data_IF_760516354091
#
_entry.id   IF_760516354091
#
_cell.length_a   1.000
_cell.length_b   1.000
_cell.length_c   1.000
_cell.angle_alpha   90.00
_cell.angle_beta   90.00
_cell.angle_gamma   90.00
#
_symmetry.space_group_name_H-M   'P 1'
#
loop_
_entity.id
_entity.type
_entity.pdbx_description
1 polymer ?
#
# COMPACT_ATOMS: atom_id res chain seq x y z
N UNK A 1 -28.07 -3.50 7.56
CA UNK A 1 -28.30 -3.90 7.63
C UNK A 1 -27.21 -3.67 6.62
N UNK A 2 -27.28 -3.55 6.27
CA UNK A 2 -27.19 -3.67 5.97
C UNK A 2 -26.56 -4.14 5.47
N UNK A 3 -26.99 -4.21 5.72
CA UNK A 3 -25.83 -4.13 4.59
C UNK A 3 -25.29 -4.21 4.60
N UNK A 4 -25.53 -4.48 3.76
CA UNK A 4 -24.98 -4.42 3.59
C UNK A 4 -24.93 -3.79 2.92
N UNK A 5 -24.75 -3.76 2.36
CA UNK A 5 -24.32 -3.69 1.78
C UNK A 5 -24.02 -3.30 1.16
N UNK A 6 -24.22 -3.35 1.54
CA UNK A 6 -23.72 -2.51 0.91
C UNK A 6 -22.86 -3.10 0.20
N UNK A 7 -22.25 -3.03 0.29
CA UNK A 7 -22.10 -3.00 -0.33
C UNK A 7 -21.07 -2.78 -0.65
N UNK A 8 -21.77 -2.58 -0.95
CA UNK A 8 -21.11 -2.83 -1.27
C UNK A 8 -20.43 -2.30 -2.25
N UNK A 9 -19.99 -2.23 -2.27
CA UNK A 9 -19.97 -2.58 -2.59
C UNK A 9 -19.04 -1.41 -3.04
N UNK A 10 -19.34 -1.98 -3.55
CA UNK A 10 -18.27 -1.66 -4.22
C UNK A 10 -17.72 -1.36 -4.19
N UNK A 11 -17.47 -0.79 -4.71
CA UNK A 11 -17.09 -0.70 -4.78
C UNK A 11 -16.34 -0.04 -5.60
N UNK A 12 -15.94 0.25 -5.47
CA UNK A 12 -15.49 0.34 -5.90
C UNK A 12 -14.95 1.21 -5.60
N UNK A 13 -14.94 1.50 -6.01
CA UNK A 13 -14.73 2.16 -5.95
C UNK A 13 -13.71 3.13 -4.85
N UNK A 14 -14.05 3.14 -5.02
CA UNK A 14 -12.66 3.88 -4.83
C UNK A 14 -12.87 4.35 -3.96
N UNK A 15 -13.34 4.52 -4.13
CA UNK A 15 -13.68 5.35 -3.15
C UNK A 15 -13.95 4.86 -2.40
N UNK A 16 -14.84 3.64 -2.67
CA UNK A 16 -15.20 3.00 -1.59
C UNK A 16 -14.67 2.96 -0.41
N UNK A 17 -13.33 2.83 -0.54
CA UNK A 17 -12.52 2.83 0.65
C UNK A 17 -12.89 4.15 1.57
N UNK A 18 -13.66 5.34 1.05
CA UNK A 18 -13.93 6.74 1.99
C UNK A 18 -15.18 5.27 2.74
N UNK A 19 -16.05 5.05 2.28
CA UNK A 19 -16.92 4.86 3.51
C UNK A 19 -16.94 3.64 4.26
N UNK A 20 -16.38 3.07 4.08
CA UNK A 20 -16.43 2.20 4.71
C UNK A 20 -16.37 2.88 5.96
N UNK A 21 -16.70 3.65 6.00
CA UNK A 21 -16.72 3.71 7.08
C UNK A 21 -17.33 3.94 7.76
N UNK A 22 -17.84 3.92 7.11
CA UNK A 22 -18.37 4.13 8.00
C UNK A 22 -18.89 3.79 9.21
N UNK A 23 -19.13 3.98 8.97
CA UNK A 23 -19.56 4.02 9.39
C UNK A 23 -19.33 3.58 10.11
N UNK A 24 -19.76 3.52 9.67
CA UNK A 24 -19.70 3.54 10.88
C UNK A 24 -19.35 3.48 11.37
N UNK A 25 -19.26 3.49 11.64
CA UNK A 25 -19.53 3.54 12.34
C UNK A 25 -19.53 3.34 13.29
N UNK A 26 -19.36 3.84 12.90
CA UNK A 26 -19.52 3.46 14.08
C UNK A 26 -19.39 3.45 15.05
N UNK A 27 -19.25 3.92 15.35
CA UNK A 27 -19.22 3.60 15.85
C UNK A 27 -18.52 2.80 16.91
N UNK A 28 -18.41 3.21 16.63
CA UNK A 28 -17.98 2.96 17.57
C UNK A 28 -17.22 2.69 18.55
N UNK A 29 -17.77 3.23 18.44
CA UNK A 29 -17.09 3.06 19.53
C UNK A 29 -16.15 3.13 19.72
N UNK A 30 -15.61 3.57 19.26
CA UNK A 30 -14.81 3.28 20.03
C UNK A 30 -13.61 3.21 19.24
N UNK A 31 -12.68 3.78 19.51
CA UNK A 31 -11.25 3.86 18.45
C UNK A 31 -10.50 2.80 17.97
N UNK A 32 -11.47 1.52 18.55
CA UNK A 32 -10.34 0.60 18.51
C UNK A 32 -11.35 -0.44 17.08
N UNK A 33 -12.20 0.62 16.28
CA UNK A 33 -12.75 -0.10 15.44
C UNK A 33 -11.79 -0.84 14.27
N UNK A 34 -11.87 -1.58 13.35
CA UNK A 34 -11.01 -1.82 12.48
C UNK A 34 -11.50 -2.35 10.86
N UNK A 35 -10.61 -1.06 10.17
CA UNK A 35 -11.04 -1.26 8.97
C UNK A 35 -11.33 -2.22 8.06
N UNK A 36 -11.75 -2.94 7.37
CA UNK A 36 -11.19 -4.11 6.16
C UNK A 36 -11.83 -3.59 5.35
N UNK A 37 -11.22 -4.04 4.29
CA UNK A 37 -11.64 -4.66 2.85
C UNK A 37 -11.21 -5.57 2.00
N UNK A 38 -12.56 -6.21 1.99
CA UNK A 38 -13.29 -7.35 1.31
C UNK A 38 -12.72 -8.28 1.88
N UNK A 39 -12.69 -7.88 3.39
CA UNK A 39 -12.54 -9.48 4.58
C UNK A 39 -11.23 -9.01 5.71
N UNK A 40 -10.15 -8.06 4.27
CA UNK A 40 -9.20 -7.88 5.23
C UNK A 40 -8.75 -6.88 5.97
N UNK A 41 -8.16 -6.68 6.99
CA UNK A 41 -7.80 -5.89 7.80
C UNK A 41 -6.88 -4.64 6.97
N UNK A 42 -6.90 -3.55 6.90
CA UNK A 42 -6.02 -2.85 6.39
C UNK A 42 -5.27 -1.71 7.40
N UNK A 43 -4.06 -1.53 6.67
CA UNK A 43 -3.20 -0.75 7.76
C UNK A 43 -3.34 0.64 7.18
N UNK A 44 -4.17 1.53 5.89
CA UNK A 44 -3.79 2.35 5.18
C UNK A 44 -4.29 2.35 3.54
N UNK A 45 -3.42 3.57 3.43
CA UNK A 45 -4.51 3.59 1.88
C UNK A 45 -2.59 4.32 0.94
N UNK A 46 -2.40 3.68 -0.45
CA UNK A 46 -1.85 4.62 -0.91
C UNK A 46 -2.35 4.86 -2.03
N UNK A 47 -1.38 6.30 -2.57
CA UNK A 47 -2.01 6.75 -3.67
C UNK A 47 -0.70 7.24 -4.76
N UNK A 48 -0.64 6.81 -5.81
CA UNK A 48 0.69 7.55 -6.46
C UNK A 48 0.06 7.86 -7.80
N UNK A 49 0.34 9.34 -7.97
CA UNK A 49 -0.48 10.24 -8.88
C UNK A 49 0.02 9.45 -10.31
N UNK A 50 1.22 9.10 -10.68
CA UNK A 50 2.04 8.82 -12.14
C UNK A 50 1.44 7.86 -12.36
N UNK A 51 0.91 6.28 -11.84
CA UNK A 51 0.13 5.28 -12.26
C UNK A 51 -1.25 5.88 -12.02
N UNK A 52 -1.97 6.65 -11.52
CA UNK A 52 -3.24 7.00 -10.91
C UNK A 52 -3.51 5.69 -10.10
N UNK A 53 -2.86 5.10 -9.66
CA UNK A 53 -3.40 4.09 -8.66
C UNK A 53 -4.08 4.61 -7.39
N UNK A 54 -4.69 4.26 -6.76
CA UNK A 54 -4.85 4.77 -5.20
C UNK A 54 -5.87 3.52 -4.84
N UNK A 55 -5.61 2.71 -3.85
CA UNK A 55 -5.68 1.49 -3.31
C UNK A 55 -5.70 1.36 -1.68
N UNK A 56 -6.36 0.41 -1.14
CA UNK A 56 -6.14 0.02 0.41
C UNK A 56 -4.80 -1.02 0.62
N UNK A 57 -4.21 -0.67 1.46
CA UNK A 57 -2.80 -0.66 1.69
C UNK A 57 -3.79 -2.60 2.91
N UNK A 58 -3.21 -3.94 3.11
CA UNK A 58 -3.40 -4.67 3.60
C UNK A 58 -2.90 -4.18 4.65
N UNK A 59 -2.96 -4.75 6.24
CA UNK A 59 -2.00 -5.12 6.92
C UNK A 59 -1.53 -6.12 6.83
N UNK A 60 -0.17 -6.17 7.41
CA UNK A 60 0.74 -7.32 7.30
C UNK A 60 0.56 -8.47 7.78
N UNK A 61 -0.22 -8.65 8.72
CA UNK A 61 -1.03 -9.78 9.50
C UNK A 61 -1.45 -10.61 8.36
N UNK A 62 -2.17 -9.88 7.13
CA UNK A 62 -2.70 -10.73 6.11
C UNK A 62 -2.54 -11.00 5.45
N UNK A 63 -0.55 -11.34 4.89
CA UNK A 63 -0.23 -11.30 3.99
C UNK A 63 -0.31 -12.85 3.91
N UNK A 64 -0.99 -12.93 2.55
CA UNK A 64 -1.12 -14.17 1.77
C UNK A 64 -1.53 -13.78 0.23
N UNK A 65 -1.47 -15.08 -0.46
CA UNK A 65 -1.19 -14.85 -2.06
C UNK A 65 -3.03 -14.28 -2.07
N UNK A 66 -4.42 -14.72 -1.52
CA UNK A 66 -5.41 -14.05 -1.36
C UNK A 66 -5.10 -12.66 -1.39
N UNK A 67 -4.93 -12.00 -0.13
CA UNK A 67 -4.65 -10.49 0.09
C UNK A 67 -3.65 -10.03 -1.02
N UNK A 68 -2.61 -10.67 -1.57
CA UNK A 68 -2.17 -9.88 -3.24
C UNK A 68 -2.97 -9.86 -4.14
N UNK A 69 -3.97 -11.02 -4.46
CA UNK A 69 -5.10 -10.70 -5.37
C UNK A 69 -5.80 -10.13 -4.90
N UNK A 70 -5.82 -9.18 -3.92
CA UNK A 70 -7.48 -8.37 -3.39
C UNK A 70 -6.89 -6.54 -3.62
N UNK A 71 -5.32 -7.12 -3.01
CA UNK A 71 -4.90 -5.23 -3.30
C UNK A 71 -3.80 -5.58 -2.89
N UNK A 72 -2.73 -4.17 -2.27
CA UNK A 72 -1.45 -4.47 -2.09
C UNK A 72 -1.16 -4.62 -0.86
N UNK A 73 -0.34 -5.14 0.05
CA UNK A 73 0.03 -5.55 1.09
C UNK A 73 1.44 -5.05 2.17
N UNK A 74 1.26 -5.14 3.38
CA UNK A 74 2.32 -4.32 3.92
C UNK A 74 3.17 -6.00 4.07
N UNK A 75 4.28 -5.58 3.62
CA UNK A 75 5.35 -6.90 3.47
C UNK A 75 6.18 -7.40 5.19
N UNK A 76 6.79 -5.72 5.13
CA UNK A 76 7.86 -5.92 6.20
C UNK A 76 7.61 -4.69 6.74
N UNK A 77 7.76 -4.65 7.62
CA UNK A 77 9.01 -3.14 8.40
C UNK A 77 8.21 -2.52 9.90
N UNK A 78 8.04 -1.02 9.86
CA UNK A 78 8.06 -1.07 11.29
C UNK A 78 6.92 0.18 11.31
N UNK A 79 5.95 0.24 10.43
CA UNK A 79 4.62 0.46 9.96
C UNK A 79 4.67 2.01 8.97
N UNK A 80 3.21 1.86 8.40
CA UNK A 80 2.91 3.03 7.70
C UNK A 80 3.40 4.36 8.32
N UNK A 81 4.33 5.52 7.57
CA UNK A 81 4.22 7.00 8.28
C UNK A 81 5.11 6.71 9.43
N UNK A 82 6.32 5.74 10.13
CA UNK A 82 6.98 5.77 11.49
C UNK A 82 8.26 5.78 10.77
N UNK A 83 8.90 6.17 11.81
CA UNK A 83 10.61 6.49 11.34
C UNK A 83 10.92 5.14 10.96
N UNK A 84 11.98 4.89 9.93
CA UNK A 84 11.72 3.05 9.37
C UNK A 84 11.58 3.12 8.30
N UNK A 85 12.08 2.14 7.78
CA UNK A 85 11.54 1.31 6.41
C UNK A 85 9.90 0.39 6.80
N UNK A 86 8.93 0.67 5.40
CA UNK A 86 8.26 -0.18 5.44
C UNK A 86 7.92 -0.42 4.05
N UNK A 87 7.50 -1.88 3.90
CA UNK A 87 7.47 -2.20 2.29
C UNK A 87 6.42 -3.30 2.44
N UNK A 88 5.69 -1.97 1.36
CA UNK A 88 4.69 -2.33 0.49
C UNK A 88 4.85 -4.05 -0.81
N UNK A 89 3.88 -4.78 -0.93
CA UNK A 89 4.09 -5.48 -2.06
C UNK A 89 2.84 -5.30 -2.93
N UNK A 90 2.94 -5.68 -3.86
CA UNK A 90 1.79 -5.60 -4.91
C UNK A 90 2.13 -6.55 -6.41
N UNK A 91 0.80 -7.26 -6.84
CA UNK A 91 1.23 -7.78 -7.72
C UNK A 91 1.43 -6.97 -9.02
N UNK A 92 2.19 -7.54 -10.25
CA UNK A 92 2.37 -7.11 -11.45
C UNK A 92 1.85 -7.85 -12.50
N UNK A 93 0.55 -7.67 -13.04
CA UNK A 93 -0.65 -8.44 -13.39
C UNK A 93 -0.16 -7.68 -15.06
N UNK A 94 0.89 -7.09 -15.45
CA UNK A 94 0.78 -6.69 -17.25
C UNK A 94 -0.17 -6.04 -17.32
N UNK A 95 -0.55 -5.54 -16.45
CA UNK A 95 -2.08 -4.77 -17.25
C UNK A 95 -2.34 -3.28 -16.65
N UNK A 96 -2.59 -2.32 -17.29
CA UNK A 96 -2.59 -0.81 -16.60
C UNK A 96 -3.51 -0.93 -15.75
N UNK A 97 -3.04 -0.15 -14.59
CA UNK A 97 -4.34 0.48 -14.10
C UNK A 97 -4.41 -0.83 -12.76
N UNK A 98 -3.58 -2.04 -12.63
CA UNK A 98 -3.68 -2.93 -11.81
C UNK A 98 -2.66 -3.08 -10.55
N UNK A 99 -2.90 -2.93 -9.84
CA UNK A 99 -2.10 -2.88 -8.35
C UNK A 99 -0.49 -1.98 -9.11
N UNK A 100 0.72 -3.18 -8.79
CA UNK A 100 2.01 -2.32 -9.43
C UNK A 100 2.65 -2.82 -10.38
N UNK A 101 1.50 -2.61 -11.34
CA UNK A 101 1.92 -3.17 -12.80
C UNK A 101 2.36 -2.01 -13.24
N UNK A 102 2.11 -0.86 -12.77
CA UNK A 102 2.57 0.29 -13.73
C UNK A 102 3.55 0.82 -13.06
N UNK A 103 4.35 0.45 -11.66
CA UNK A 103 5.19 0.83 -11.28
C UNK A 103 6.63 1.15 -12.23
N UNK A 104 6.68 0.39 -13.22
CA UNK A 104 7.91 0.87 -14.02
C UNK A 104 7.78 2.26 -14.78
N UNK A 105 6.81 2.86 -14.32
CA UNK A 105 6.08 4.21 -15.03
C UNK A 105 7.18 5.15 -13.85
N UNK A 106 7.54 4.66 -12.40
CA UNK A 106 7.09 5.38 -11.41
C UNK A 106 9.04 5.97 -11.53
N UNK A 107 9.31 7.21 -11.28
CA UNK A 107 10.63 7.90 -11.42
C UNK A 107 10.93 8.40 -10.28
N UNK A 108 12.13 8.77 -10.33
CA UNK A 108 12.77 9.37 -8.98
C UNK A 108 12.48 10.55 -9.29
N UNK A 109 11.97 11.35 -7.78
CA UNK A 109 11.18 12.80 -8.11
C UNK A 109 9.24 12.48 -7.73
N UNK A 110 8.92 11.39 -8.39
CA UNK A 110 7.33 11.33 -7.92
C UNK A 110 7.13 11.14 -6.97
N UNK A 111 6.33 12.03 -6.51
CA UNK A 111 5.43 11.75 -5.47
C UNK A 111 4.24 10.34 -5.30
N UNK A 112 4.53 9.73 -3.74
CA UNK A 112 3.91 8.43 -2.99
C UNK A 112 3.27 9.04 -1.99
N UNK A 113 1.99 9.38 -2.01
CA UNK A 113 1.03 9.12 -0.50
C UNK A 113 0.20 8.26 0.07
N UNK A 114 0.80 8.50 1.51
CA UNK A 114 0.37 7.13 2.47
C UNK A 114 -0.28 7.82 3.22
N UNK A 115 -1.66 7.38 3.45
CA UNK A 115 -2.48 7.68 4.97
C UNK A 115 -2.64 6.56 5.62
N UNK A 116 -2.51 6.59 6.65
CA UNK A 116 -2.19 5.71 7.87
C UNK A 116 -3.54 5.74 8.14
N UNK A 117 -4.02 4.81 9.50
CA UNK A 117 -5.37 4.28 10.09
C UNK A 117 -5.20 5.71 11.21
N UNK A 118 -4.58 6.24 11.42
CA UNK A 118 -5.28 7.46 12.10
C UNK A 118 -5.76 8.85 11.64
N UNK A 119 -5.57 8.56 9.95
CA UNK A 119 -6.33 9.98 8.89
C UNK A 119 -4.45 10.34 8.66
N UNK A 120 -3.27 10.10 9.07
CA UNK A 120 -2.10 11.24 8.99
C UNK A 120 -1.45 10.51 7.76
N UNK A 121 -1.41 11.74 6.88
CA UNK A 121 -1.27 11.88 5.39
C UNK A 121 -0.15 12.17 4.65
N UNK A 122 1.08 11.55 4.98
CA UNK A 122 2.42 11.30 4.18
C UNK A 122 2.57 11.66 2.62
N UNK A 123 3.24 12.83 2.07
CA UNK A 123 3.91 12.85 1.07
C UNK A 123 5.24 12.00 1.33
N UNK A 124 5.54 11.00 0.04
CA UNK A 124 7.15 10.35 0.13
C UNK A 124 7.29 10.88 -1.17
N UNK A 125 8.71 11.26 -1.56
CA UNK A 125 9.53 11.15 -2.83
C UNK A 125 9.96 9.98 -3.17
N UNK A 126 10.18 9.79 -4.41
CA UNK A 126 10.99 8.47 -4.60
C UNK A 126 12.30 9.04 -5.21
N UNK A 127 13.05 8.31 -4.60
CA UNK A 127 14.42 8.56 -4.32
C UNK A 127 15.44 7.46 -4.87
N UNK A 128 15.03 6.51 -5.27
CA UNK A 128 15.86 5.22 -6.07
C UNK A 128 14.94 4.00 -6.70
N UNK A 129 15.28 3.41 -7.39
CA UNK A 129 14.49 2.64 -8.22
C UNK A 129 15.47 1.37 -8.93
N UNK A 130 15.72 0.44 -8.78
CA UNK A 130 16.35 -0.67 -9.16
C UNK A 130 15.66 -1.93 -9.25
N UNK A 131 16.46 -2.86 -9.44
CA UNK A 131 15.82 -4.43 -9.86
C UNK A 131 16.64 -5.28 -8.82
N UNK A 132 16.04 -6.23 -7.97
CA UNK A 132 16.99 -6.96 -7.21
C UNK A 132 16.72 -8.60 -7.16
N UNK A 133 17.11 -9.37 -7.16
CA UNK A 133 17.11 -10.47 -7.27
C UNK A 133 15.77 -10.87 -6.11
N UNK A 134 14.87 -11.93 -6.79
CA UNK A 134 13.78 -12.41 -6.03
C UNK A 134 14.28 -12.70 -4.82
N UNK A 135 15.21 -13.34 -4.07
CA UNK A 135 15.36 -13.57 -2.74
C UNK A 135 16.42 -12.85 -2.18
N UNK A 136 16.41 -11.54 -2.73
CA UNK A 136 16.95 -10.39 -2.31
C UNK A 136 16.26 -9.34 -1.68
N UNK A 137 16.69 -9.35 -0.28
CA UNK A 137 15.29 -9.02 0.71
C UNK A 137 16.10 -7.01 1.46
N UNK A 138 17.61 -7.22 1.28
CA UNK A 138 18.60 -6.40 1.62
C UNK A 138 17.58 -4.98 1.79
N UNK A 139 17.29 -4.20 1.00
CA UNK A 139 16.49 -3.15 1.17
C UNK A 139 15.08 -2.96 1.91
N UNK A 140 15.10 -4.03 2.50
CA UNK A 140 14.02 -4.18 3.01
C UNK A 140 14.28 -3.69 4.84
N UNK A 141 15.11 -4.01 5.29
CA UNK A 141 16.25 -3.98 6.71
C UNK A 141 17.10 -2.76 6.76
N UNK A 142 17.49 -1.83 5.41
CA UNK A 142 18.35 -0.69 5.61
C UNK A 142 18.06 0.18 6.44
N UNK A 143 19.37 0.79 6.66
CA UNK A 143 19.15 2.02 8.03
C UNK A 143 18.97 3.17 7.34
N UNK A 144 17.24 3.61 7.53
CA UNK A 144 16.99 5.03 7.29
C UNK A 144 17.53 6.43 8.15
N UNK A 145 18.32 5.94 9.09
CA UNK A 145 18.56 6.89 9.49
C UNK A 145 17.63 7.76 10.42
N UNK A 146 16.59 6.90 11.11
CA UNK A 146 15.22 8.20 11.63
C UNK A 146 14.62 8.91 10.26
N UNK A 147 14.87 8.53 9.23
CA UNK A 147 13.69 8.95 8.34
C UNK A 147 12.74 7.80 7.97
N UNK A 148 11.68 8.38 7.90
CA UNK A 148 10.25 7.66 7.37
C UNK A 148 10.29 7.06 5.72
N UNK A 149 10.43 5.96 5.54
CA UNK A 149 10.66 5.44 4.26
C UNK A 149 9.61 4.39 4.01
N UNK A 150 8.98 4.43 2.72
CA UNK A 150 8.61 2.89 2.12
C UNK A 150 9.94 2.84 1.19
N UNK A 151 9.31 1.29 0.73
CA UNK A 151 9.75 0.26 -0.07
C UNK A 151 8.50 -0.41 -1.13
N UNK A 152 8.61 0.02 -2.39
CA UNK A 152 7.74 -0.64 -2.77
C UNK A 152 8.15 -1.92 -3.60
N UNK A 153 7.42 -2.96 -3.79
CA UNK A 153 8.38 -4.42 -3.90
C UNK A 153 6.66 -4.58 -5.32
N UNK A 154 7.55 -5.54 -6.01
CA UNK A 154 6.51 -5.68 -7.30
C UNK A 154 7.53 -7.03 -8.09
N UNK A 155 7.01 -7.56 -9.05
CA UNK A 155 7.74 -8.65 -9.99
C UNK A 155 8.08 -7.84 -11.13
N UNK A 156 9.24 -7.82 -11.83
CA UNK A 156 9.53 -7.47 -13.37
C UNK A 156 8.36 -7.69 -14.17
N UNK A 157 8.24 -7.98 -15.63
CA UNK A 157 7.20 -8.23 -16.62
C UNK A 157 7.73 -9.38 -16.97
N UNK A 158 9.05 -9.61 -16.76
CA UNK A 158 9.51 -10.72 -16.93
C UNK A 158 9.17 -12.00 -15.59
N UNK A 159 8.80 -11.08 -14.76
CA UNK A 159 8.69 -12.20 -13.94
C UNK A 159 10.35 -12.73 -13.22
N UNK A 160 11.22 -12.38 -13.79
CA UNK A 160 12.61 -13.09 -13.30
C UNK A 160 13.41 -12.33 -11.84
N UNK A 161 13.00 -11.05 -11.59
CA UNK A 161 13.31 -10.26 -10.85
C UNK A 161 12.28 -8.74 -10.08
N UNK A 162 12.53 -8.83 -9.06
CA UNK A 162 11.89 -7.62 -8.71
C UNK A 162 11.96 -6.63 -8.63
N UNK A 163 10.86 -5.46 -8.94
CA UNK A 163 11.30 -4.30 -9.18
C UNK A 163 10.99 -3.50 -7.64
N UNK A 164 12.28 -2.29 -7.14
CA UNK A 164 12.05 -1.81 -5.89
C UNK A 164 11.75 -0.44 -6.62
N UNK A 165 11.28 0.24 -5.69
CA UNK A 165 10.84 1.68 -5.58
C UNK A 165 11.22 1.79 -4.06
N UNK A 166 12.03 3.32 -3.48
CA UNK A 166 12.44 3.80 -2.22
C UNK A 166 12.00 5.36 -2.77
N UNK A 167 11.31 4.96 -1.58
CA UNK A 167 10.75 6.73 -1.23
C UNK A 167 10.86 6.97 0.25
N UNK A 168 10.89 8.33 0.24
CA UNK A 168 11.72 9.20 1.48
C UNK A 168 10.37 10.31 2.07
N UNK A 169 9.63 9.87 3.13
CA UNK A 169 8.90 11.13 3.38
C UNK A 169 9.37 12.52 3.83
N UNK A 170 8.16 13.40 3.03
CA UNK A 170 9.20 14.55 3.32
C UNK A 170 9.17 15.29 4.60
N UNK A 171 9.73 16.17 4.94
CA UNK A 171 9.68 16.66 6.28
C UNK A 171 10.00 16.66 7.33
#
# INVERSE_FOLDING_TARGET
NNTTKDEDKTDEDNSAFDGVDDGNSSNSNSGNSVKKYNGFVTAGTIEIPTTKLKAPILDQSEYSPKALETSVVVLYGVGLNKPGNTTIAGHNYRRSGVFFSDNKKINVGDKIYITDLSGRRLAYTVYDKFEAAENDSDYMSRDTQGATEISLTTCTDDSKARLIILARAEG
#
